data_IF_270866337526
#
_entry.id   IF_270866337526
#
_cell.length_a   1.000
_cell.length_b   1.000
_cell.length_c   1.000
_cell.angle_alpha   90.00
_cell.angle_beta   90.00
_cell.angle_gamma   90.00
#
_symmetry.space_group_name_H-M   'P 1'
#
loop_
_entity.id
_entity.type
_entity.pdbx_description
1 polymer ?
#
# COMPACT_ATOMS: atom_id res chain seq x y z
N UNK A 1 4.76 -16.23 -25.52
CA UNK A 1 4.72 -15.31 -24.15
C UNK A 1 3.69 -14.00 -24.04
N UNK A 2 4.24 -13.27 -24.48
CA UNK A 2 2.69 -12.23 -24.81
C UNK A 2 1.39 -12.50 -24.84
N UNK A 3 1.39 -13.48 -25.92
CA UNK A 3 -0.10 -13.36 -25.96
C UNK A 3 -0.64 -14.36 -24.45
N UNK A 4 0.07 -14.68 -24.14
CA UNK A 4 -0.32 -16.11 -23.02
C UNK A 4 -0.47 -15.30 -21.79
N UNK A 5 0.97 -14.52 -21.44
CA UNK A 5 0.72 -13.04 -20.32
C UNK A 5 -0.77 -12.12 -20.27
N UNK A 6 -1.03 -11.82 -21.95
CA UNK A 6 -2.70 -11.23 -22.32
C UNK A 6 -3.67 -12.20 -21.66
N UNK A 7 -3.47 -13.54 -22.12
CA UNK A 7 -4.67 -14.54 -22.04
C UNK A 7 -4.67 -14.69 -20.72
N UNK A 8 -4.01 -14.58 -20.00
CA UNK A 8 -4.34 -15.12 -18.31
C UNK A 8 -4.98 -14.03 -17.46
N UNK A 9 -4.47 -12.96 -17.96
CA UNK A 9 -4.69 -11.48 -17.84
C UNK A 9 -6.54 -11.47 -18.43
N UNK A 10 -6.84 -11.71 -19.52
CA UNK A 10 -8.01 -11.16 -19.83
C UNK A 10 -9.09 -12.57 -18.70
N UNK A 11 -8.58 -13.70 -18.95
CA UNK A 11 -9.36 -15.31 -18.24
C UNK A 11 -9.46 -14.20 -16.93
N UNK A 12 -8.78 -13.55 -15.99
CA UNK A 12 -8.64 -13.51 -14.79
C UNK A 12 -9.82 -12.12 -14.83
N UNK A 13 -9.94 -11.41 -15.57
CA UNK A 13 -11.25 -10.15 -15.52
C UNK A 13 -12.36 -10.69 -15.86
N UNK A 14 -12.05 -11.99 -16.60
CA UNK A 14 -13.47 -12.07 -17.21
C UNK A 14 -13.88 -13.34 -15.95
N UNK A 15 -13.65 -13.55 -15.02
CA UNK A 15 -13.76 -13.96 -13.43
C UNK A 15 -13.27 -15.94 -13.69
N UNK A 16 -12.82 -16.06 -15.12
CA UNK A 16 -12.65 -17.71 -15.39
C UNK A 16 -10.85 -17.91 -14.63
N UNK A 17 -11.58 -18.11 -13.48
CA UNK A 17 -10.42 -18.54 -12.48
C UNK A 17 -9.40 -19.57 -12.78
N UNK A 18 -9.89 -20.70 -12.80
CA UNK A 18 -9.41 -21.97 -13.01
C UNK A 18 -8.64 -21.96 -14.90
N UNK A 19 -9.25 -21.36 -15.37
CA UNK A 19 -8.13 -20.86 -16.17
C UNK A 19 -7.15 -19.93 -16.42
N UNK A 20 -7.11 -19.14 -15.57
CA UNK A 20 -6.30 -18.19 -14.92
C UNK A 20 -5.19 -18.60 -14.24
N UNK A 21 -5.43 -19.87 -13.37
CA UNK A 21 -4.54 -20.58 -12.39
C UNK A 21 -4.08 -21.28 -13.73
N UNK A 22 -4.44 -21.78 -14.73
CA UNK A 22 -3.52 -22.66 -15.67
C UNK A 22 -2.77 -21.71 -16.72
N UNK A 23 -3.04 -21.25 -16.93
CA UNK A 23 -2.43 -20.05 -17.61
C UNK A 23 -1.11 -19.39 -16.54
N UNK A 24 -1.51 -18.83 -15.25
CA UNK A 24 -0.51 -18.41 -14.43
C UNK A 24 0.40 -19.48 -14.18
N UNK A 25 0.24 -20.57 -14.10
CA UNK A 25 1.25 -21.53 -13.65
C UNK A 25 2.27 -22.04 -14.62
N UNK A 26 1.57 -22.16 -16.05
CA UNK A 26 2.37 -22.02 -17.45
C UNK A 26 2.85 -21.29 -17.31
N UNK A 27 3.13 -19.89 -17.36
CA UNK A 27 3.63 -19.13 -16.90
C UNK A 27 4.94 -18.84 -16.28
N UNK A 28 4.57 -19.26 -14.89
CA UNK A 28 5.57 -19.44 -13.44
C UNK A 28 6.55 -20.17 -13.62
N UNK A 29 5.86 -21.65 -14.66
CA UNK A 29 6.92 -22.04 -14.74
C UNK A 29 7.67 -21.73 -16.17
N UNK A 30 7.74 -20.82 -16.72
CA UNK A 30 8.63 -19.86 -17.69
C UNK A 30 9.20 -19.04 -16.89
N UNK A 31 9.39 -19.09 -15.50
CA UNK A 31 9.75 -17.97 -14.78
C UNK A 31 9.73 -16.39 -15.06
N UNK A 32 8.00 -16.33 -15.72
CA UNK A 32 7.46 -15.08 -15.91
C UNK A 32 7.27 -14.02 -14.34
N UNK A 33 8.17 -13.24 -13.92
CA UNK A 33 7.71 -12.38 -12.46
C UNK A 33 6.24 -12.47 -12.17
N UNK A 34 5.49 -11.92 -12.82
CA UNK A 34 4.02 -11.73 -12.27
C UNK A 34 3.28 -12.54 -12.16
N UNK A 35 3.40 -13.46 -13.33
CA UNK A 35 2.66 -14.80 -12.93
C UNK A 35 2.14 -15.32 -11.26
N UNK A 36 3.73 -15.37 -10.36
CA UNK A 36 3.62 -15.82 -9.31
C UNK A 36 2.74 -14.79 -8.78
N UNK A 37 2.85 -13.32 -8.56
CA UNK A 37 2.12 -12.58 -8.11
C UNK A 37 0.08 -12.76 -7.94
N UNK A 38 -0.06 -12.71 -9.05
CA UNK A 38 -1.20 -13.39 -9.73
C UNK A 38 -1.35 -14.51 -9.58
N UNK A 39 -0.73 -16.27 -9.10
CA UNK A 39 -0.80 -17.28 -8.67
C UNK A 39 -0.86 -16.88 -6.82
N UNK A 40 -0.26 -15.84 -6.31
CA UNK A 40 -0.50 -15.48 -4.84
C UNK A 40 -1.75 -15.05 -4.61
N UNK A 41 -2.30 -13.99 -5.74
CA UNK A 41 -3.63 -13.03 -5.37
C UNK A 41 -4.85 -14.78 -5.63
N UNK A 42 -4.69 -15.58 -6.58
CA UNK A 42 -5.62 -16.94 -6.54
C UNK A 42 -5.93 -17.66 -5.27
N UNK A 43 -4.46 -17.48 -4.63
CA UNK A 43 -4.50 -18.44 -3.33
C UNK A 43 -5.01 -17.51 -2.06
N UNK A 44 -4.51 -15.71 -2.32
CA UNK A 44 -5.39 -15.19 -1.14
C UNK A 44 -6.78 -15.17 -0.81
N UNK A 45 -7.57 -15.10 -2.31
CA UNK A 45 -8.86 -14.52 -2.17
C UNK A 45 -9.83 -16.37 -2.35
N UNK A 46 -9.14 -17.31 -2.18
CA UNK A 46 -9.55 -18.59 -2.87
C UNK A 46 -10.45 -19.14 -3.75
N UNK A 47 -10.35 -18.09 -4.45
CA UNK A 47 -11.24 -18.17 -6.14
C UNK A 47 -11.53 -19.48 -6.34
N UNK A 48 -10.51 -20.49 -7.14
CA UNK A 48 -10.01 -21.83 -7.57
C UNK A 48 -9.91 -22.66 -6.68
N UNK A 49 -8.93 -22.19 -5.71
CA UNK A 49 -8.51 -23.14 -4.55
C UNK A 49 -8.77 -23.08 -3.58
N UNK A 50 -9.22 -23.49 -2.53
CA UNK A 50 -9.26 -23.47 -0.79
C UNK A 50 -8.10 -22.12 -0.46
N UNK A 51 -8.84 -21.15 -0.03
CA UNK A 51 -7.89 -19.70 0.57
C UNK A 51 -6.87 -20.54 1.07
N UNK A 52 -5.23 -19.95 0.81
CA UNK A 52 -4.17 -20.38 1.77
C UNK A 52 -3.32 -19.42 1.45
N UNK A 53 -3.29 -18.63 3.04
CA UNK A 53 -2.80 -17.12 3.13
C UNK A 53 -1.09 -17.66 2.99
N UNK A 54 -0.49 -18.48 3.37
CA UNK A 54 0.66 -19.35 3.39
C UNK A 54 1.06 -19.40 2.23
N UNK A 55 0.65 -20.38 1.64
CA UNK A 55 0.66 -20.43 -0.46
C UNK A 55 1.04 -19.08 -0.73
N UNK A 56 0.09 -17.78 -0.63
CA UNK A 56 0.15 -16.82 -1.05
C UNK A 56 1.09 -15.73 -0.64
N UNK A 57 1.55 -15.99 0.42
CA UNK A 57 2.31 -15.12 0.57
C UNK A 57 3.88 -15.91 0.09
N UNK A 58 4.27 -16.98 0.00
CA UNK A 58 5.24 -17.53 -0.77
C UNK A 58 4.99 -17.53 -2.19
N UNK A 59 4.09 -17.25 -2.60
CA UNK A 59 4.35 -16.79 -3.88
C UNK A 59 4.53 -14.99 -3.95
N UNK A 60 3.84 -14.65 -3.46
CA UNK A 60 4.12 -12.74 -3.40
C UNK A 60 5.47 -12.82 -3.06
N UNK A 61 5.93 -13.57 -2.00
CA UNK A 61 7.65 -13.63 -1.96
C UNK A 61 7.92 -13.97 -3.49
N UNK A 62 8.07 -14.85 -3.91
CA UNK A 62 8.57 -15.07 -5.15
C UNK A 62 8.97 -14.53 -6.22
N UNK A 63 7.44 -13.16 -6.18
CA UNK A 63 7.15 -12.44 -7.26
C UNK A 63 7.86 -10.95 -7.08
N UNK A 64 7.87 -11.01 -5.34
CA UNK A 64 8.37 -9.55 -4.87
C UNK A 64 10.29 -9.84 -5.19
N UNK A 65 10.83 -10.91 -5.02
CA UNK A 65 12.31 -10.91 -5.18
C UNK A 65 12.17 -11.03 -6.42
N UNK A 66 11.79 -11.26 -6.98
CA UNK A 66 11.97 -10.97 -8.68
C UNK A 66 11.33 -9.52 -9.13
N UNK A 67 11.45 -8.34 -8.19
CA UNK A 67 11.28 -6.86 -8.19
C UNK A 67 10.05 -6.20 -8.71
N UNK A 68 8.55 -7.34 -8.46
CA UNK A 68 7.70 -6.78 -9.30
C UNK A 68 6.67 -5.74 -7.79
N UNK A 69 6.67 -4.96 -8.27
CA UNK A 69 6.59 -3.54 -7.13
C UNK A 69 5.39 -4.04 -6.25
N UNK A 70 4.56 -4.43 -6.81
CA UNK A 70 2.79 -4.57 -6.47
C UNK A 70 2.72 -5.81 -5.36
N UNK A 71 3.70 -7.07 -5.87
CA UNK A 71 4.06 -7.98 -5.18
C UNK A 71 4.86 -7.81 -3.49
N UNK A 72 5.89 -6.80 -4.03
CA UNK A 72 6.66 -6.35 -2.75
C UNK A 72 5.52 -5.31 -1.65
N UNK A 73 5.25 -4.89 -2.10
CA UNK A 73 3.66 -4.41 -1.00
C UNK A 73 3.49 -5.47 -0.74
N UNK A 74 2.70 -6.45 -1.13
CA UNK A 74 1.92 -7.26 -0.72
C UNK A 74 2.10 -8.52 0.66
N UNK A 75 4.01 -8.46 0.22
CA UNK A 75 4.46 -9.18 1.00
C UNK A 75 4.45 -8.06 2.44
N UNK A 76 5.00 -7.00 2.66
CA UNK A 76 4.71 -6.03 3.61
C UNK A 76 3.85 -5.97 4.59
N UNK A 77 2.94 -5.96 3.73
CA UNK A 77 1.09 -5.93 4.17
C UNK A 77 1.06 -7.31 5.11
N UNK A 78 1.28 -8.45 4.39
CA UNK A 78 1.45 -9.66 5.13
C UNK A 78 2.39 -9.65 6.38
N UNK A 79 3.22 -9.73 6.41
CA UNK A 79 4.35 -9.14 7.41
C UNK A 79 4.21 -8.55 9.04
N UNK A 80 3.31 -7.19 8.06
CA UNK A 80 3.11 -6.30 9.10
C UNK A 80 1.70 -6.85 9.73
N UNK A 81 0.92 -7.70 9.10
CA UNK A 81 -0.16 -8.55 9.56
C UNK A 81 -0.15 -9.50 10.36
N UNK A 82 1.25 -10.40 10.14
CA UNK A 82 1.40 -11.83 9.92
C UNK A 82 0.15 -12.87 9.57
N UNK A 83 -0.09 -12.32 8.43
CA UNK A 83 -1.13 -13.07 7.23
C UNK A 83 -0.31 -14.04 6.47
N UNK A 84 -0.33 -15.37 7.02
CA UNK A 84 0.19 -16.01 6.14
C UNK A 84 1.88 -16.43 6.50
N UNK A 85 2.27 -16.11 6.91
CA UNK A 85 3.77 -15.53 7.95
C UNK A 85 3.72 -14.98 9.10
N UNK A 86 4.70 -15.14 10.07
CA UNK A 86 5.24 -15.02 10.79
C UNK A 86 5.20 -12.95 11.17
N UNK A 87 4.57 -12.36 11.91
CA UNK A 87 4.55 -11.31 11.30
C UNK A 87 6.37 -10.60 11.96
N UNK A 88 5.79 -9.38 11.28
CA UNK A 88 7.57 -8.86 11.02
C UNK A 88 7.59 -7.64 10.64
N UNK A 89 7.94 -6.48 11.36
CA UNK A 89 7.43 -5.23 11.29
C UNK A 89 8.67 -4.99 10.63
N UNK A 90 9.84 -5.41 11.08
CA UNK A 90 11.28 -4.70 10.32
C UNK A 90 11.57 -5.27 9.29
N UNK A 91 11.32 -6.63 8.48
CA UNK A 91 10.63 -7.26 6.96
C UNK A 91 9.60 -6.32 6.45
N UNK A 92 8.64 -6.17 6.79
CA UNK A 92 7.70 -5.28 6.86
C UNK A 92 8.55 -3.87 6.34
N UNK A 93 8.85 -3.36 6.56
CA UNK A 93 9.63 -1.51 6.54
C UNK A 93 10.29 -1.88 5.29
N UNK A 94 11.23 -2.76 5.07
CA UNK A 94 12.09 -3.42 3.88
C UNK A 94 11.29 -3.50 2.82
N UNK A 95 10.23 -4.53 2.94
CA UNK A 95 9.86 -4.51 1.56
C UNK A 95 8.63 -3.47 0.95
N UNK A 96 8.52 -2.65 2.06
CA UNK A 96 7.65 -1.35 2.18
C UNK A 96 8.76 -0.02 1.30
N UNK A 97 9.66 0.09 1.61
CA UNK A 97 10.81 0.71 0.95
C UNK A 97 11.50 0.27 -0.44
N UNK A 98 11.13 -1.04 -0.63
CA UNK A 98 11.58 -1.67 -1.83
C UNK A 98 10.19 -1.21 -3.01
N UNK A 99 9.23 -1.53 -2.71
CA UNK A 99 8.06 -0.77 -3.30
C UNK A 99 8.04 0.61 -3.66
N UNK A 100 8.24 1.61 -2.48
CA UNK A 100 8.38 2.74 -2.57
C UNK A 100 9.45 3.24 -3.82
N UNK A 101 10.97 2.82 -3.28
CA UNK A 101 11.54 3.02 -4.55
C UNK A 101 11.11 2.42 -6.49
N UNK A 102 10.29 1.65 -6.22
CA UNK A 102 9.38 1.42 -7.68
C UNK A 102 8.10 1.91 -8.15
N UNK A 103 7.65 2.94 -7.11
CA UNK A 103 6.56 4.02 -7.14
C UNK A 103 5.43 3.72 -6.45
N UNK A 104 5.28 2.66 -5.73
CA UNK A 104 4.44 2.19 -5.07
C UNK A 104 3.95 3.51 -3.74
N UNK A 105 2.82 4.28 -4.41
CA UNK A 105 2.54 5.15 -3.94
C UNK A 105 2.03 4.73 -2.50
N UNK A 106 1.04 3.44 -1.96
CA UNK A 106 0.90 3.10 -0.74
C UNK A 106 2.18 2.70 0.01
N UNK A 107 2.98 2.40 -0.50
CA UNK A 107 4.04 2.09 0.12
C UNK A 107 4.83 3.24 1.12
N UNK A 108 4.95 4.44 0.25
CA UNK A 108 5.41 5.52 0.60
C UNK A 108 4.60 5.88 1.56
N UNK A 109 3.32 5.84 2.22
CA UNK A 109 2.36 5.81 2.96
C UNK A 109 2.58 4.94 4.26
N UNK A 110 2.48 3.58 4.25
CA UNK A 110 2.63 3.33 4.67
C UNK A 110 3.94 2.95 5.41
N UNK A 111 4.97 2.90 5.35
CA UNK A 111 6.62 3.47 5.53
C UNK A 111 6.42 4.76 6.40
N UNK A 112 6.03 5.83 5.52
CA UNK A 112 5.39 6.92 6.77
C UNK A 112 5.24 6.44 7.60
N UNK A 113 4.16 5.92 8.01
CA UNK A 113 3.76 5.37 9.14
C UNK A 113 4.51 4.80 10.38
N UNK A 114 5.19 3.64 9.94
CA UNK A 114 5.71 2.91 10.26
C UNK A 114 7.45 4.09 10.35
N UNK A 115 7.46 5.07 10.35
CA UNK A 115 8.65 5.78 11.00
C UNK A 115 8.51 6.63 11.80
N UNK A 116 6.76 7.37 11.89
CA UNK A 116 5.75 7.96 12.62
C UNK A 116 5.78 7.51 14.22
N UNK A 117 5.65 5.92 13.98
CA UNK A 117 5.43 5.26 14.92
C UNK A 117 6.72 4.53 15.29
N UNK A 118 7.73 4.37 15.10
CA UNK A 118 8.91 3.47 15.50
C UNK A 118 8.90 1.71 15.14
N UNK A 119 7.71 1.55 14.41
CA UNK A 119 7.55 0.25 14.08
C UNK A 119 8.62 -0.41 13.13
N UNK A 120 8.98 -1.26 13.78
CA UNK A 120 10.20 -2.07 12.83
C UNK A 120 11.62 -1.32 12.58
N UNK A 121 11.13 0.38 12.85
CA UNK A 121 12.17 1.03 12.61
C UNK A 121 12.73 2.08 13.55
N UNK A 122 13.61 2.55 13.49
CA UNK A 122 14.09 3.88 14.31
C UNK A 122 12.74 4.38 14.05
N UNK A 123 11.88 5.28 15.05
CA UNK A 123 11.21 6.97 15.05
C UNK A 123 11.80 7.86 14.33
N UNK A 124 11.51 8.29 13.54
CA UNK A 124 12.07 9.17 12.66
C UNK A 124 10.86 10.25 11.89
N UNK A 125 10.26 11.43 12.42
CA UNK A 125 9.42 12.32 12.44
C UNK A 125 10.17 13.17 10.60
N UNK A 126 10.93 13.38 10.73
CA UNK A 126 11.36 13.99 9.28
C UNK A 126 11.51 13.00 8.42
N UNK A 127 11.78 11.72 8.22
CA UNK A 127 11.16 10.78 7.10
C UNK A 127 10.38 10.37 6.72
N UNK A 128 9.29 10.32 7.84
CA UNK A 128 8.10 10.12 7.61
C UNK A 128 6.98 11.05 7.39
N UNK A 129 7.75 12.44 7.15
CA UNK A 129 7.05 13.41 6.60
C UNK A 129 7.43 14.03 5.17
N UNK A 130 8.46 13.21 4.95
CA UNK A 130 9.07 13.12 3.61
C UNK A 130 8.28 12.19 2.44
N UNK A 131 8.27 11.02 3.68
CA UNK A 131 7.16 9.95 2.66
C UNK A 131 6.07 10.17 3.10
N UNK A 132 5.40 11.18 3.64
CA UNK A 132 3.88 11.38 3.48
C UNK A 132 3.77 12.50 2.21
N UNK A 133 4.94 13.50 2.55
CA UNK A 133 4.79 14.45 1.44
C UNK A 133 4.69 13.83 -0.30
N UNK A 134 5.99 12.94 -0.82
CA UNK A 134 5.54 11.67 -1.47
C UNK A 134 4.45 11.39 -2.19
N UNK A 135 3.85 10.57 -0.95
CA UNK A 135 2.13 9.93 -1.23
C UNK A 135 0.80 11.05 -1.35
N UNK A 136 1.19 12.11 -0.92
CA UNK A 136 0.36 12.91 -0.08
C UNK A 136 0.02 13.82 -1.65
N UNK A 137 1.22 14.00 -2.85
CA UNK A 137 1.55 14.73 -3.59
C UNK A 137 1.59 14.14 -4.95
N UNK A 138 1.26 12.59 -5.03
CA UNK A 138 1.00 11.77 -5.42
C UNK A 138 -0.74 11.15 -5.68
N UNK A 139 -1.61 11.82 -4.69
CA UNK A 139 -2.72 11.95 -4.27
C UNK A 139 -3.14 11.14 -3.28
N UNK A 140 -2.85 10.55 -2.91
CA UNK A 140 -2.85 9.19 -1.95
C UNK A 140 -3.27 10.05 -0.66
N UNK A 141 -4.81 9.74 -0.15
CA UNK A 141 -5.93 10.35 0.79
C UNK A 141 -5.53 10.37 2.38
N UNK A 142 -4.93 9.22 2.49
CA UNK A 142 -4.42 8.56 3.61
C UNK A 142 -3.33 9.41 4.03
N UNK A 143 -2.37 9.67 3.23
CA UNK A 143 -0.95 10.15 3.12
C UNK A 143 -1.66 11.71 3.19
N UNK A 144 -2.37 12.42 2.90
CA UNK A 144 -2.70 13.82 2.96
C UNK A 144 -3.27 13.94 4.11
N UNK A 145 -3.84 13.13 4.42
CA UNK A 145 -4.12 13.59 6.29
C UNK A 145 -3.18 13.50 7.36
N UNK A 146 -2.33 12.42 7.33
CA UNK A 146 -1.00 12.14 7.70
C UNK A 146 -0.15 13.59 7.51
N UNK A 147 -0.23 13.93 6.74
CA UNK A 147 0.82 15.16 6.00
C UNK A 147 0.33 16.23 6.70
N UNK A 148 -1.49 16.59 6.78
CA UNK A 148 -2.11 17.64 7.58
C UNK A 148 -1.40 17.34 9.07
N UNK A 149 -1.75 15.80 9.29
CA UNK A 149 -1.50 16.10 11.03
C UNK A 149 -0.03 15.98 11.09
N UNK A 150 0.73 16.32 10.94
CA UNK A 150 2.58 16.64 10.44
C UNK A 150 2.52 18.14 10.65
N UNK A 151 2.02 18.77 10.23
CA UNK A 151 1.73 20.17 9.62
C UNK A 151 1.06 20.99 11.06
N UNK A 152 0.44 20.17 11.35
CA UNK A 152 -0.84 20.70 12.72
C UNK A 152 0.24 20.55 13.69
N UNK A 153 1.29 19.53 14.23
CA UNK A 153 1.82 19.34 15.47
C UNK A 153 3.51 19.43 15.10
N UNK A 154 3.82 20.60 13.88
CA UNK A 154 5.32 20.46 13.44
C UNK A 154 6.46 19.62 13.74
N UNK A 155 5.66 18.03 13.73
CA UNK A 155 6.82 17.08 13.69
C UNK A 155 6.94 16.55 12.37
N UNK A 156 8.45 16.56 12.83
CA UNK A 156 9.38 16.68 11.75
C UNK A 156 9.40 17.53 10.61
N UNK A 157 8.48 18.56 10.57
CA UNK A 157 8.89 19.93 10.03
C UNK A 157 8.26 21.43 10.52
N UNK A 158 8.30 22.04 10.31
CA UNK A 158 7.79 23.58 10.92
C UNK A 158 6.17 23.59 11.44
N UNK A 159 5.89 23.83 12.18
CA UNK A 159 4.19 24.04 12.28
C UNK A 159 3.36 24.86 11.39
N UNK A 160 2.55 24.82 10.66
CA UNK A 160 1.69 25.11 10.09
C UNK A 160 0.30 25.05 9.71
N UNK A 161 -0.66 25.56 10.60
CA UNK A 161 -2.63 25.22 10.59
C UNK A 161 -2.86 25.79 9.16
N UNK A 162 -2.48 26.13 8.17
CA UNK A 162 -2.83 26.36 7.20
C UNK A 162 -2.54 25.21 5.95
N UNK A 163 -1.58 25.07 6.20
CA UNK A 163 -0.94 23.69 5.46
C UNK A 163 -1.65 22.48 6.23
N UNK A 164 -1.39 22.43 7.14
CA UNK A 164 -2.35 21.93 8.06
C UNK A 164 -4.02 21.33 7.21
N UNK A 165 -4.32 22.08 7.21
CA UNK A 165 -5.83 22.63 6.54
C UNK A 165 -6.18 22.45 5.28
N UNK A 166 -5.47 22.78 4.38
CA UNK A 166 -5.48 22.47 2.94
C UNK A 166 -5.05 21.32 3.13
N UNK A 167 -4.46 20.61 3.26
CA UNK A 167 -3.64 18.85 3.34
C UNK A 167 -5.11 17.86 4.06
N UNK A 168 -6.17 18.47 4.89
CA UNK A 168 -7.09 17.96 5.57
C UNK A 168 -8.28 17.92 4.70
N UNK A 169 -8.45 18.98 3.68
CA UNK A 169 -9.53 19.42 2.77
C UNK A 169 -9.64 18.64 2.00
N UNK A 170 -8.12 18.26 0.85
CA UNK A 170 -7.43 17.20 -0.32
C UNK A 170 -8.19 15.87 0.65
N UNK A 171 -7.70 15.53 1.36
CA UNK A 171 -7.76 14.24 2.23
C UNK A 171 -9.45 14.04 2.27
N UNK A 172 -10.31 15.01 2.85
CA UNK A 172 -11.86 14.53 3.49
C UNK A 172 -12.40 15.08 1.50
N UNK A 173 -12.11 15.49 0.72
CA UNK A 173 -12.73 15.66 -0.75
C UNK A 173 -12.48 14.45 -1.41
N UNK A 174 -11.22 13.54 -0.98
CA UNK A 174 -11.07 12.14 -1.45
C UNK A 174 -12.07 11.50 -1.14
N UNK A 175 -13.17 11.03 0.13
CA UNK A 175 -14.00 10.77 0.96
C UNK A 175 -13.12 10.17 2.33
N UNK A 176 -11.81 10.43 2.94
CA UNK A 176 -11.15 10.48 4.12
C UNK A 176 -11.99 10.65 5.40
N UNK A 177 -12.82 9.79 5.99
CA UNK A 177 -13.69 10.11 7.06
C UNK A 177 -13.29 11.07 8.29
N UNK A 178 -12.11 10.65 8.81
CA UNK A 178 -11.45 11.61 9.73
C UNK A 178 -11.03 13.21 9.60
N UNK A 179 -10.78 13.40 8.12
CA UNK A 179 -10.52 14.48 7.62
C UNK A 179 -12.14 15.31 7.58
N UNK A 180 -12.63 14.58 7.25
CA UNK A 180 -14.53 14.81 6.91
C UNK A 180 -14.94 15.65 8.21
N UNK A 181 -14.97 14.68 9.19
CA UNK A 181 -15.12 15.04 10.40
C UNK A 181 -14.45 15.99 11.21
N UNK A 182 -12.92 16.29 10.92
CA UNK A 182 -12.67 17.37 11.22
C UNK A 182 -13.06 18.66 10.81
N UNK A 183 -12.92 18.70 9.28
CA UNK A 183 -13.89 19.72 8.37
C UNK A 183 -15.05 19.81 8.98
N UNK A 184 -16.07 19.22 9.19
CA UNK A 184 -17.39 19.53 9.51
C UNK A 184 -17.44 20.14 11.13
N UNK A 185 -16.52 19.80 12.04
CA UNK A 185 -16.26 20.05 13.09
C UNK A 185 -16.15 21.84 13.35
N UNK A 186 -14.33 21.90 12.15
CA UNK A 186 -14.18 23.20 12.43
C UNK A 186 -15.53 24.40 11.49
N UNK A 187 -15.77 23.63 10.47
CA UNK A 187 -17.32 24.59 10.24
C UNK A 187 -18.41 24.67 10.97
N UNK A 188 -18.73 23.76 11.79
CA UNK A 188 -19.94 24.01 12.16
C UNK A 188 -19.42 24.87 14.05
N UNK A 189 -17.89 25.41 14.47
CA UNK A 189 -17.44 26.11 15.32
C UNK A 189 -17.16 27.64 14.52
N UNK A 190 -17.47 27.62 13.39
CA UNK A 190 -16.83 29.05 12.66
C UNK A 190 -15.69 29.57 12.42
N UNK A 191 -14.67 28.11 12.78
CA UNK A 191 -13.34 28.26 12.38
C UNK A 191 -12.84 28.46 11.21
N UNK A 192 -13.78 27.93 10.31
CA UNK A 192 -13.43 27.91 8.59
C UNK A 192 -14.87 28.49 7.94
N UNK A 193 -14.71 29.02 6.87
CA UNK A 193 -16.20 29.19 6.24
C UNK A 193 -15.43 29.04 4.57
N UNK A 194 -16.94 28.40 3.74
CA UNK A 194 -16.23 28.29 2.70
C UNK A 194 -15.90 29.10 1.60
#
# INVERSE_FOLDING_TARGET
MKELIKSAYEALMAKEYEKALELYSALANNNEPTSFYYLGFLYFHGHVVKQDSKKAFEYFLEAATREVPVAQFEVALMLENGEGCEKNDSEAAFWYEEAAKRGNIDAFNNLGAMYKEGRGVIQDYKKAFILFSKAANAGNAKAQFNLGALYDTGLGCEENKEKSLEWCRKAAHQGHKLAQGIIFRMQNDGQIVF
#
